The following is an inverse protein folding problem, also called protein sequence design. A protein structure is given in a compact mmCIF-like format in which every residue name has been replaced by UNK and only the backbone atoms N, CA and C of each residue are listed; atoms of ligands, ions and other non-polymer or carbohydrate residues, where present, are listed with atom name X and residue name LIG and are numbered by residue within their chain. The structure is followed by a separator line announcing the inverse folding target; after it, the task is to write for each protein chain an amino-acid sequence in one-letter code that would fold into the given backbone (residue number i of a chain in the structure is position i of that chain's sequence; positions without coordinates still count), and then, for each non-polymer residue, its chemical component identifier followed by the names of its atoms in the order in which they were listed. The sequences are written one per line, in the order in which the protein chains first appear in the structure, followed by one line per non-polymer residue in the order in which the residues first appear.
data_IF_912294478789
#
_entry.id   IF_912294478789
#
_cell.length_a   1.000
_cell.length_b   1.000
_cell.length_c   1.000
_cell.angle_alpha   90.00
_cell.angle_beta   90.00
_cell.angle_gamma   90.00
#
_symmetry.space_group_name_H-M   'P 1'
#
loop_
_entity.id
_entity.type
_entity.pdbx_description
1 polymer ?
#
# COMPACT_ATOMS: atom_id res chain seq x y z
N UNK A 1 30.38 -8.96 3.87
CA UNK A 1 29.70 -7.75 3.79
C UNK A 1 29.30 -7.01 2.62
N UNK A 2 28.61 -6.64 2.12
CA UNK A 2 28.31 -5.86 1.41
C UNK A 2 28.31 -4.29 1.29
N UNK A 3 29.63 -3.92 0.73
CA UNK A 3 29.46 -2.23 1.22
C UNK A 3 28.52 -1.31 0.79
N UNK A 4 28.27 -0.65 2.05
CA UNK A 4 27.10 0.21 1.67
C UNK A 4 27.33 1.72 0.69
N UNK A 5 27.01 1.57 -0.42
CA UNK A 5 27.81 2.42 -1.73
C UNK A 5 26.34 2.82 -1.82
N UNK A 6 25.02 2.74 -1.38
CA UNK A 6 23.91 3.80 -1.39
C UNK A 6 23.28 4.20 -0.44
N UNK A 7 22.86 6.22 -0.40
CA UNK A 7 22.59 6.10 0.82
C UNK A 7 21.02 5.91 1.34
N UNK A 8 20.23 5.48 0.16
CA UNK A 8 18.57 5.61 -0.09
C UNK A 8 18.50 3.76 0.36
N UNK A 9 19.75 3.17 0.32
CA UNK A 9 19.12 1.58 0.02
C UNK A 9 19.01 0.60 1.16
N UNK A 10 18.03 0.51 1.99
CA UNK A 10 18.03 -0.12 3.32
C UNK A 10 18.26 -1.65 3.20
N UNK A 11 18.85 -2.55 3.57
CA UNK A 11 18.42 -4.29 3.32
C UNK A 11 17.05 -4.38 4.10
N UNK A 12 16.45 -4.96 3.64
CA UNK A 12 14.70 -5.17 3.93
C UNK A 12 14.69 -6.91 3.46
N UNK A 13 13.99 -7.29 4.58
CA UNK A 13 13.74 -8.85 4.46
C UNK A 13 12.48 -9.01 4.03
N UNK A 14 12.35 -9.31 2.20
CA UNK A 14 11.19 -9.71 2.07
C UNK A 14 11.33 -11.36 2.00
N UNK A 15 10.27 -12.00 2.53
CA UNK A 15 9.76 -13.54 2.91
C UNK A 15 9.41 -13.70 1.98
N UNK A 16 9.93 -13.84 0.50
CA UNK A 16 9.66 -14.39 -0.68
C UNK A 16 9.20 -15.91 -0.60
N UNK A 17 8.61 -16.44 0.42
CA UNK A 17 8.08 -17.48 0.76
C UNK A 17 6.85 -17.18 1.96
N UNK A 18 5.63 -16.99 1.93
CA UNK A 18 4.83 -17.39 2.48
C UNK A 18 4.10 -18.33 3.48
N UNK A 19 4.76 -19.70 3.04
CA UNK A 19 4.75 -20.98 3.31
C UNK A 19 5.39 -20.77 4.03
N UNK A 20 6.52 -20.62 4.65
CA UNK A 20 7.53 -20.66 5.77
C UNK A 20 7.46 -20.17 6.65
N UNK A 21 6.19 -19.37 6.86
CA UNK A 21 5.46 -18.19 8.16
C UNK A 21 5.00 -18.34 8.70
N UNK A 22 5.11 -19.79 9.59
CA UNK A 22 4.63 -20.70 10.66
C UNK A 22 4.56 -19.35 11.48
N UNK A 23 3.87 -19.43 12.67
CA UNK A 23 3.64 -18.37 13.99
C UNK A 23 5.37 -18.24 14.28
N UNK A 24 5.83 -19.61 14.89
CA UNK A 24 7.36 -19.58 14.81
C UNK A 24 8.57 -18.64 14.11
N UNK A 25 8.33 -18.74 12.77
CA UNK A 25 9.01 -18.75 12.00
C UNK A 25 8.51 -16.97 12.03
N UNK A 26 7.27 -16.68 12.09
CA UNK A 26 7.37 -14.93 12.19
C UNK A 26 7.85 -14.42 13.11
N UNK A 27 7.42 -14.76 14.25
CA UNK A 27 8.31 -15.07 15.93
C UNK A 27 9.64 -14.48 15.67
N UNK A 28 10.13 -15.69 15.19
CA UNK A 28 11.78 -15.65 14.81
C UNK A 28 12.21 -14.39 13.93
N UNK A 29 11.29 -14.12 12.75
CA UNK A 29 11.32 -13.25 11.85
C UNK A 29 11.07 -11.70 12.53
N UNK A 30 10.29 -11.50 13.17
CA UNK A 30 9.98 -10.29 13.98
C UNK A 30 11.07 -9.91 14.88
N UNK A 31 11.33 -10.94 15.71
CA UNK A 31 12.72 -10.78 16.41
C UNK A 31 13.91 -10.39 16.09
N UNK A 32 14.54 -11.11 14.55
CA UNK A 32 15.48 -10.61 14.16
C UNK A 32 15.13 -9.32 13.14
N UNK A 33 13.78 -8.97 12.75
CA UNK A 33 13.95 -7.75 11.86
C UNK A 33 14.03 -6.54 13.76
N UNK A 34 13.13 -6.57 14.47
CA UNK A 34 13.77 -6.04 15.67
C UNK A 34 15.00 -5.49 15.91
N UNK A 35 15.81 -6.71 16.30
CA UNK A 35 16.80 -6.97 16.75
C UNK A 35 18.09 -6.25 15.68
N UNK A 36 17.79 -6.20 14.42
CA UNK A 36 18.71 -5.75 13.21
C UNK A 36 17.93 -4.43 12.99
N UNK A 37 16.57 -3.95 13.56
CA UNK A 37 16.17 -2.66 12.99
C UNK A 37 15.91 -2.38 11.33
N UNK A 38 15.63 -4.14 10.82
CA UNK A 38 15.46 -5.14 9.44
C UNK A 38 13.72 -4.19 9.00
N UNK A 39 13.82 -4.02 7.99
CA UNK A 39 12.26 -3.59 7.47
C UNK A 39 11.40 -4.95 6.57
N UNK A 40 10.44 -5.33 6.84
CA UNK A 40 9.64 -6.38 6.05
C UNK A 40 8.51 -5.89 5.16
N UNK A 41 8.52 -6.52 4.23
CA UNK A 41 7.58 -6.22 2.41
C UNK A 41 6.84 -7.56 2.51
N UNK A 42 5.50 -7.56 2.46
CA UNK A 42 4.75 -9.17 2.37
C UNK A 42 4.02 -8.91 1.27
N UNK A 43 3.77 -10.07 0.18
CA UNK A 43 3.00 -10.18 -0.84
C UNK A 43 1.86 -11.22 -0.61
N UNK A 44 0.25 -10.59 -0.66
CA UNK A 44 -0.10 -11.78 -0.02
C UNK A 44 -1.08 -12.62 -1.19
N UNK A 45 -0.27 -12.81 -1.85
CA UNK A 45 -0.60 -14.48 -2.66
C UNK A 45 0.70 -14.84 -3.56
N UNK A 46 0.80 -16.11 -3.75
CA UNK A 46 1.33 -16.88 -4.56
C UNK A 46 0.29 -18.42 -4.60
N UNK A 47 0.53 -18.71 -5.95
CA UNK A 47 -0.39 -19.85 -5.75
C UNK A 47 0.20 -20.95 -4.88
N UNK A 48 -0.97 -21.69 -3.98
CA UNK A 48 -0.68 -22.75 -3.01
C UNK A 48 0.41 -22.49 -1.97
N UNK A 49 0.85 -21.14 -1.94
CA UNK A 49 2.12 -20.56 -0.91
C UNK A 49 1.05 -19.95 0.49
N UNK A 50 0.23 -20.68 1.17
CA UNK A 50 -0.36 -20.02 2.18
C UNK A 50 -0.96 -18.72 2.52
N UNK A 51 -1.68 -18.31 3.57
CA UNK A 51 -2.06 -17.33 4.30
C UNK A 51 -1.59 -16.35 5.11
N UNK A 52 -1.19 -14.94 4.77
CA UNK A 52 -0.34 -14.49 5.82
C UNK A 52 -1.23 -13.91 6.70
N UNK A 53 -0.62 -14.20 8.02
CA UNK A 53 -1.75 -13.44 9.01
C UNK A 53 -0.87 -12.31 9.32
N UNK A 54 -1.48 -11.20 9.09
CA UNK A 54 -0.83 -9.99 8.94
C UNK A 54 -1.38 -9.19 10.27
N UNK A 55 -2.80 -9.50 10.66
CA UNK A 55 -2.98 -8.83 11.86
C UNK A 55 -1.75 -9.50 13.25
N UNK A 56 -1.26 -10.81 13.26
CA UNK A 56 -0.12 -11.34 14.00
C UNK A 56 0.57 -10.58 14.01
N UNK A 57 1.19 -10.87 12.69
CA UNK A 57 2.93 -9.35 12.29
C UNK A 57 2.46 -8.50 13.25
N UNK A 58 1.44 -7.66 13.23
CA UNK A 58 1.49 -6.24 13.70
C UNK A 58 1.72 -6.29 15.07
N UNK A 59 1.18 -7.51 15.88
CA UNK A 59 1.59 -7.44 17.17
C UNK A 59 3.16 -7.71 17.48
N UNK A 60 3.71 -7.91 16.90
CA UNK A 60 5.17 -8.24 17.15
C UNK A 60 5.52 -7.01 16.91
N UNK A 61 5.21 -5.52 16.26
CA UNK A 61 5.71 -4.05 15.83
C UNK A 61 6.52 -4.53 15.12
N UNK A 62 6.61 -5.23 13.99
CA UNK A 62 7.00 -5.52 13.05
C UNK A 62 6.59 -4.11 11.77
N UNK A 63 7.58 -3.64 11.07
CA UNK A 63 7.20 -2.67 9.86
C UNK A 63 6.99 -3.36 8.70
N UNK A 64 5.65 -3.71 8.32
CA UNK A 64 5.08 -3.85 7.04
C UNK A 64 4.24 -3.32 6.01
N UNK A 65 4.84 -3.80 4.79
CA UNK A 65 4.19 -3.03 3.57
C UNK A 65 3.92 -3.89 2.85
N UNK A 66 3.26 -3.77 1.47
CA UNK A 66 2.23 -4.40 0.58
C UNK A 66 3.52 -4.68 -0.94
N UNK A 67 3.52 -5.52 -1.08
CA UNK A 67 4.07 -5.99 -2.47
C UNK A 67 3.63 -7.14 -3.52
N UNK A 68 3.59 -6.67 -4.79
CA UNK A 68 2.83 -7.43 -6.15
C UNK A 68 3.87 -9.07 -6.47
N UNK A 69 4.87 -8.72 -6.07
CA UNK A 69 5.84 -9.85 -5.95
C UNK A 69 5.88 -10.57 -7.38
N UNK A 70 5.48 -9.55 -8.82
CA UNK A 70 5.42 -10.18 -10.24
C UNK A 70 7.15 -11.03 -10.50
N UNK A 71 7.08 -12.38 -10.89
CA UNK A 71 6.06 -12.83 -11.59
C UNK A 71 5.21 -13.95 -10.50
N UNK A 72 5.47 -13.78 -9.53
CA UNK A 72 4.99 -14.75 -8.44
C UNK A 72 3.58 -14.41 -8.22
N UNK A 73 3.09 -13.14 -8.55
CA UNK A 73 2.09 -12.60 -8.62
C UNK A 73 1.62 -12.52 -10.21
N UNK A 74 0.34 -12.38 -10.57
CA UNK A 74 0.35 -12.52 -12.08
C UNK A 74 0.42 -10.70 -12.17
N UNK A 75 -0.32 -9.72 -11.33
CA UNK A 75 -0.98 -8.37 -11.22
C UNK A 75 0.47 -7.77 -11.29
N UNK A 76 0.86 -6.43 -11.64
CA UNK A 76 1.39 -5.53 -11.25
C UNK A 76 1.00 -4.21 -10.15
N UNK A 77 -0.31 -4.49 -10.10
CA UNK A 77 -1.24 -3.06 -9.64
C UNK A 77 -0.93 -3.20 -8.24
N UNK A 78 -0.68 -2.48 -7.43
CA UNK A 78 -0.72 -2.24 -6.07
C UNK A 78 -2.57 -2.25 -5.58
N UNK A 79 -3.34 -2.00 -6.50
CA UNK A 79 -4.94 -1.89 -6.11
C UNK A 79 -5.29 -3.92 -6.30
N UNK A 80 -4.67 -4.43 -7.09
CA UNK A 80 -5.20 -5.85 -7.03
C UNK A 80 -4.64 -6.21 -5.70
N UNK A 81 -2.92 -5.90 -4.92
CA UNK A 81 -2.25 -6.22 -4.31
C UNK A 81 -3.48 -5.64 -2.34
N UNK A 82 -3.97 -5.03 -2.89
CA UNK A 82 -4.47 -4.21 -1.38
C UNK A 82 -5.86 -4.93 -1.51
N UNK A 83 -6.42 -5.75 -3.13
CA UNK A 83 -8.12 -6.48 -2.63
C UNK A 83 -7.36 -7.62 -2.00
N UNK A 84 -6.21 -8.11 -2.54
CA UNK A 84 -5.96 -9.52 -2.42
C UNK A 84 -5.31 -9.73 -0.89
N UNK A 85 -4.76 -8.53 -0.22
CA UNK A 85 -4.99 -8.54 1.60
C UNK A 85 -6.15 -8.77 1.88
N UNK A 86 -7.36 -7.50 1.64
CA UNK A 86 -8.01 -7.62 2.55
C UNK A 86 -9.00 -9.09 2.58
N UNK A 87 -8.63 -10.01 1.31
CA UNK A 87 -9.13 -11.42 0.96
C UNK A 87 -8.76 -12.17 1.93
N UNK A 88 -7.53 -12.47 1.62
CA UNK A 88 -6.42 -13.02 2.50
C UNK A 88 -6.75 -13.31 3.86
N UNK A 89 -6.95 -11.49 4.49
CA UNK A 89 -8.05 -11.47 5.87
C UNK A 89 -8.97 -11.80 6.33
N UNK A 90 -10.06 -11.67 5.14
CA UNK A 90 -11.12 -12.49 5.26
C UNK A 90 -11.39 -14.18 5.32
N UNK A 91 -10.65 -14.55 4.93
CA UNK A 91 -10.13 -15.91 4.61
C UNK A 91 -9.36 -16.73 6.49
N UNK A 92 -8.84 -15.71 6.59
CA UNK A 92 -8.52 -15.86 8.38
C UNK A 92 -9.51 -16.08 9.07
N UNK A 93 -10.74 -15.18 9.29
CA UNK A 93 -11.33 -14.72 9.88
C UNK A 93 -12.60 -16.39 9.20
N UNK A 94 -12.83 -16.23 8.33
CA UNK A 94 -13.83 -17.75 8.00
C UNK A 94 -13.77 -18.57 8.88
N UNK A 95 -11.89 -18.82 8.62
CA UNK A 95 -11.59 -20.08 9.07
C UNK A 95 -11.24 -20.22 10.65
N UNK A 96 -11.58 -18.96 11.43
CA UNK A 96 -11.40 -19.11 12.68
C UNK A 96 -9.98 -19.32 13.38
N UNK A 97 -9.18 -18.69 12.10
CA UNK A 97 -7.73 -18.12 12.78
C UNK A 97 -7.76 -16.64 13.51
N UNK A 98 -8.41 -15.74 13.20
CA UNK A 98 -8.53 -14.83 13.90
C UNK A 98 -10.06 -14.27 13.79
N UNK A 99 -10.06 -13.36 14.92
CA UNK A 99 -11.35 -12.70 15.77
C UNK A 99 -12.07 -11.94 14.65
N UNK A 100 -11.16 -11.08 13.91
CA UNK A 100 -11.40 -9.75 13.07
C UNK A 100 -10.58 -10.00 11.81
N UNK A 101 -10.98 -8.97 10.80
CA UNK A 101 -10.44 -9.01 9.80
C UNK A 101 -9.71 -7.80 9.57
N UNK A 102 -9.05 -7.67 8.68
CA UNK A 102 -8.41 -6.03 7.81
C UNK A 102 -9.73 -5.07 7.61
N UNK A 103 -9.53 -3.93 7.64
CA UNK A 103 -10.30 -2.87 7.13
C UNK A 103 -9.95 -2.46 6.28
N UNK A 104 -10.26 -2.29 5.20
CA UNK A 104 -9.69 -1.49 3.56
C UNK A 104 -9.03 -0.04 3.97
N UNK A 105 -9.18 0.50 4.73
CA UNK A 105 -7.98 1.49 5.56
C UNK A 105 -6.90 1.18 6.00
N UNK A 106 -6.80 0.31 6.76
CA UNK A 106 -5.63 -0.30 7.52
C UNK A 106 -4.96 -1.51 6.29
N UNK A 107 -5.61 -1.68 4.94
CA UNK A 107 -4.83 -2.26 3.94
C UNK A 107 -4.23 -1.29 3.03
N UNK A 108 -4.93 -0.42 3.03
CA UNK A 108 -4.59 1.03 2.40
C UNK A 108 -3.76 1.63 3.18
N UNK A 109 -3.16 1.90 4.38
CA UNK A 109 -2.42 2.09 4.92
C UNK A 109 -1.42 0.96 5.03
N UNK A 110 -1.46 -0.04 4.57
CA UNK A 110 -0.14 -0.96 4.88
C UNK A 110 0.39 -0.82 2.99
N UNK A 111 -0.14 -0.06 1.65
CA UNK A 111 0.20 -0.32 0.57
C UNK A 111 0.82 1.21 0.41
N UNK A 112 0.60 2.40 1.35
CA UNK A 112 1.49 3.90 1.83
C UNK A 112 2.19 3.85 2.38
N UNK A 113 2.25 4.16 3.61
CA UNK A 113 2.29 4.21 5.00
C UNK A 113 3.40 3.42 5.42
N UNK A 114 2.79 2.08 5.18
CA UNK A 114 3.44 0.72 5.82
C UNK A 114 4.14 0.14 4.94
N UNK A 115 4.16 0.84 3.52
CA UNK A 115 5.79 0.33 2.40
C UNK A 115 6.35 1.47 2.60
N UNK A 116 6.31 2.45 2.89
CA UNK A 116 7.04 3.72 2.95
C UNK A 116 8.05 3.29 4.38
N UNK A 117 7.54 2.64 5.51
CA UNK A 117 8.19 2.16 6.97
C UNK A 117 8.80 0.85 6.58
N UNK A 118 8.43 -0.02 5.11
CA UNK A 118 9.23 -1.04 5.03
C UNK A 118 10.39 -1.19 3.92
N UNK A 119 10.26 0.12 3.31
CA UNK A 119 11.52 0.54 2.65
C UNK A 119 12.82 1.63 3.79
N UNK A 120 12.18 1.90 4.78
CA UNK A 120 12.71 3.12 5.34
C UNK A 120 12.46 4.58 4.97
N UNK A 121 11.52 4.62 4.28
CA UNK A 121 11.61 6.20 3.77
C UNK A 121 10.13 6.79 4.10
N UNK A 122 9.92 6.30 5.27
CA UNK A 122 8.41 7.09 6.08
C UNK A 122 9.02 8.19 6.40
N UNK A 123 9.88 8.46 6.22
CA UNK A 123 10.17 10.03 6.91
C UNK A 123 10.52 10.89 5.65
N UNK A 124 10.50 10.39 4.36
CA UNK A 124 10.72 11.39 2.50
C UNK A 124 8.96 11.03 1.73
N UNK A 125 8.34 9.73 1.95
CA UNK A 125 6.87 9.62 1.61
C UNK A 125 6.09 9.05 2.15
N UNK A 126 5.04 8.36 1.68
CA UNK A 126 4.01 7.29 2.17
C UNK A 126 2.61 8.15 2.83
N UNK A 127 2.61 9.31 3.06
CA UNK A 127 1.41 10.25 3.40
C UNK A 127 2.09 11.44 3.01
N UNK A 128 0.98 12.85 3.67
CA UNK A 128 0.76 14.63 3.13
C UNK A 128 1.07 14.96 4.28
N UNK A 129 2.16 14.46 5.22
CA UNK A 129 2.93 14.94 6.52
C UNK A 129 3.67 16.35 5.63
N UNK A 130 3.61 17.47 6.11
CA UNK A 130 3.96 18.97 6.12
C UNK A 130 6.38 18.57 6.20
N UNK A 131 6.79 18.44 4.69
CA UNK A 131 7.92 18.31 4.89
C UNK A 131 8.17 17.07 4.28
N UNK A 132 7.61 16.21 3.97
CA UNK A 132 7.74 15.34 3.34
C UNK A 132 7.53 15.31 1.11
N UNK A 133 8.22 14.49 0.30
CA UNK A 133 8.26 14.74 -0.78
C UNK A 133 6.66 14.45 -1.28
N UNK A 134 6.58 15.27 -2.54
CA UNK A 134 4.94 14.87 -2.74
C UNK A 134 4.94 13.57 -4.12
N UNK A 135 4.95 12.24 -3.33
CA UNK A 135 4.91 11.01 -4.30
C UNK A 135 3.39 10.77 -3.99
N UNK A 136 2.40 11.05 -5.52
CA UNK A 136 0.96 10.78 -5.23
C UNK A 136 -0.08 10.61 -6.65
N UNK A 137 -0.77 10.68 -6.70
CA UNK A 137 -2.07 10.31 -7.83
C UNK A 137 -3.04 10.98 -7.78
N UNK A 138 -3.66 11.58 -8.89
CA UNK A 138 -4.69 12.53 -9.14
C UNK A 138 -5.39 11.34 -9.49
N UNK A 139 -6.57 10.86 -8.70
CA UNK A 139 -7.47 10.06 -9.27
C UNK A 139 -8.96 10.70 -9.25
N UNK A 140 -9.60 10.21 -10.60
CA UNK A 140 -10.65 10.46 -11.30
C UNK A 140 -11.74 9.58 -11.29
N UNK A 141 -12.17 8.90 -10.54
CA UNK A 141 -13.71 8.26 -10.49
C UNK A 141 -14.42 8.43 -11.32
N UNK A 142 -14.45 9.64 -12.35
CA UNK A 142 -15.77 9.57 -13.50
C UNK A 142 -14.63 10.03 -14.93
N UNK A 143 -13.13 9.56 -14.74
CA UNK A 143 -12.46 9.53 -16.03
C UNK A 143 -13.58 8.82 -17.07
N UNK A 144 -13.01 9.14 -17.82
CA UNK A 144 -13.97 8.52 -19.56
C UNK A 144 -13.08 7.18 -19.55
N UNK A 145 -14.81 6.19 -19.71
CA UNK A 145 -14.39 5.05 -19.70
C UNK A 145 -14.21 4.09 -18.58
N UNK A 146 -14.59 4.75 -17.11
CA UNK A 146 -14.14 4.54 -15.78
C UNK A 146 -14.54 3.74 -15.31
N UNK A 147 -14.14 2.45 -14.95
CA UNK A 147 -14.78 1.20 -14.33
C UNK A 147 -16.00 1.72 -13.35
N UNK A 148 -15.96 2.35 -12.75
CA UNK A 148 -16.56 2.70 -11.57
C UNK A 148 -17.78 3.75 -11.79
N UNK A 149 -19.09 2.90 -11.50
CA UNK A 149 -20.84 3.83 -11.44
C UNK A 149 -20.40 4.34 -10.70
N UNK A 150 -20.67 5.66 -10.34
CA UNK A 150 -21.06 6.77 -9.53
C UNK A 150 -22.51 7.31 -9.54
N UNK A 151 -23.08 6.71 -8.47
CA UNK A 151 -24.78 7.47 -8.16
C UNK A 151 -24.46 8.62 -7.44
N UNK A 152 -25.82 9.22 -7.00
CA UNK A 152 -25.85 10.27 -6.83
C UNK A 152 -25.95 10.44 -5.48
N UNK A 153 -25.94 9.38 -4.70
CA UNK A 153 -25.26 9.43 -3.32
C UNK A 153 -24.05 8.69 -3.01
N UNK A 154 -23.50 8.58 -3.72
CA UNK A 154 -21.84 8.49 -3.51
C UNK A 154 -21.07 9.66 -3.16
N UNK A 155 -21.53 10.75 -3.93
CA UNK A 155 -21.09 12.09 -3.45
C UNK A 155 -21.92 12.95 -2.05
N UNK A 156 -22.75 12.07 -1.44
CA UNK A 156 -23.62 13.11 -0.46
C UNK A 156 -23.67 12.15 0.75
N UNK A 157 -22.56 12.60 1.61
CA UNK A 157 -22.47 12.36 2.77
C UNK A 157 -21.30 12.23 3.64
N UNK A 158 -20.72 11.25 3.79
CA UNK A 158 -19.38 10.31 4.33
C UNK A 158 -18.81 10.35 2.93
N UNK A 159 -18.49 11.24 1.71
CA UNK A 159 -18.05 11.29 0.34
C UNK A 159 -17.12 10.78 0.58
N UNK A 160 -15.74 10.60 1.25
CA UNK A 160 -14.63 10.32 1.39
C UNK A 160 -14.48 8.92 1.37
N UNK A 161 -15.39 8.34 2.03
CA UNK A 161 -15.31 6.47 2.53
C UNK A 161 -16.14 6.09 1.26
N UNK A 162 -17.15 6.59 0.69
CA UNK A 162 -17.90 5.32 -0.16
C UNK A 162 -17.07 5.86 -1.82
N UNK A 163 -16.24 7.04 -2.14
CA UNK A 163 -15.92 6.65 -3.48
C UNK A 163 -14.55 6.05 -3.28
N UNK A 164 -14.09 6.26 -2.34
CA UNK A 164 -12.31 6.22 -2.21
C UNK A 164 -12.25 4.37 -2.13
N UNK A 165 -13.33 3.51 -1.66
CA UNK A 165 -13.72 2.33 -1.35
C UNK A 165 -14.33 1.77 -2.69
N UNK A 166 -15.14 2.52 -3.53
CA UNK A 166 -14.96 2.15 -4.76
C UNK A 166 -13.90 2.59 -5.90
N UNK A 167 -13.20 3.14 -5.39
CA UNK A 167 -12.22 3.10 -6.44
C UNK A 167 -10.99 2.24 -6.16
N UNK A 168 -10.62 1.79 -4.56
CA UNK A 168 -9.79 0.96 -4.27
C UNK A 168 -10.36 -0.15 -4.70
N UNK A 169 -11.54 -0.39 -4.54
CA UNK A 169 -12.43 -2.18 -5.51
C UNK A 169 -12.53 -2.57 -6.68
N UNK A 170 -12.78 -1.27 -7.54
CA UNK A 170 -13.58 -1.49 -8.88
C UNK A 170 -12.34 -0.54 -9.88
N UNK A 171 -11.41 0.21 -9.24
CA UNK A 171 -10.85 1.53 -10.25
C UNK A 171 -9.63 0.60 -10.34
N UNK A 172 -8.67 1.40 -11.58
CA UNK A 172 -7.68 0.75 -12.62
C UNK A 172 -7.14 2.11 -12.83
N UNK A 173 -5.78 1.73 -13.93
CA UNK A 173 -5.01 2.63 -14.10
C UNK A 173 -5.68 3.65 -15.27
N UNK A 174 -7.24 3.85 -15.55
CA UNK A 174 -7.74 4.80 -16.45
C UNK A 174 -8.36 5.37 -15.35
N UNK A 175 -8.67 5.63 -14.30
CA UNK A 175 -8.78 6.63 -13.16
C UNK A 175 -7.72 6.95 -12.11
N UNK A 176 -6.72 7.21 -12.87
CA UNK A 176 -4.88 7.55 -12.38
C UNK A 176 -4.76 8.95 -13.18
N UNK A 177 -5.22 9.96 -13.51
CA UNK A 177 -5.10 10.90 -14.43
C UNK A 177 -3.71 11.55 -14.37
N UNK A 178 -3.10 11.70 -13.45
CA UNK A 178 -1.89 12.31 -13.12
C UNK A 178 -0.99 11.56 -11.99
N UNK A 179 -0.02 11.08 -12.47
CA UNK A 179 1.27 10.44 -11.23
C UNK A 179 2.41 11.95 -10.80
N UNK A 180 2.05 11.85 -9.56
CA UNK A 180 3.31 12.70 -9.35
C UNK A 180 4.47 11.86 -8.34
N UNK A 181 6.08 12.29 -8.88
CA UNK A 181 7.23 11.57 -8.36
C UNK A 181 7.78 12.17 -8.33
N UNK A 182 8.69 12.54 -6.76
CA UNK A 182 9.80 13.11 -6.72
C UNK A 182 11.11 12.65 -7.57
N UNK A 183 11.11 12.35 -8.07
CA UNK A 183 12.05 11.38 -9.50
C UNK A 183 11.93 12.92 -10.69
N UNK A 184 11.02 12.94 -11.08
CA UNK A 184 10.70 13.90 -12.03
C UNK A 184 11.25 15.18 -12.01
N UNK A 185 11.62 15.48 -13.16
CA UNK A 185 12.04 16.72 -13.76
C UNK A 185 11.65 17.91 -12.56
N UNK A 186 12.31 19.02 -12.33
CA UNK A 186 11.47 20.34 -11.47
C UNK A 186 11.01 20.81 -12.37
N UNK A 187 10.49 21.09 -13.55
CA UNK A 187 9.62 21.80 -14.27
C UNK A 187 8.50 21.14 -14.51
N UNK A 188 8.90 19.89 -14.60
CA UNK A 188 7.22 19.14 -14.24
C UNK A 188 6.70 18.92 -12.66
N UNK A 189 7.83 18.98 -12.13
CA UNK A 189 7.41 19.61 -10.74
C UNK A 189 5.96 20.52 -10.32
N UNK A 190 6.88 21.86 -10.87
CA UNK A 190 6.67 22.66 -10.37
C UNK A 190 4.86 23.11 -11.13
N UNK A 191 4.93 23.08 -12.50
CA UNK A 191 3.81 23.17 -13.20
C UNK A 191 2.64 21.55 -12.76
N UNK A 192 2.70 20.69 -12.19
CA UNK A 192 1.84 20.08 -11.22
C UNK A 192 1.04 20.51 -9.78
N UNK A 193 2.66 20.50 -9.31
CA UNK A 193 1.89 21.20 -8.21
C UNK A 193 1.49 22.65 -8.21
N UNK A 194 1.61 23.73 -9.19
CA UNK A 194 0.69 24.73 -9.29
C UNK A 194 -1.10 23.78 -9.77
N UNK A 195 -1.01 23.07 -10.72
CA UNK A 195 -2.05 22.41 -11.22
C UNK A 195 -3.25 21.98 -9.94
N UNK A 196 -2.15 21.09 -8.55
CA UNK A 196 -3.42 20.64 -7.92
C UNK A 196 -3.77 22.12 -7.08
N UNK A 197 -2.96 23.40 -6.29
CA UNK A 197 -3.23 24.24 -6.30
C UNK A 197 -4.21 25.00 -6.71
N UNK A 198 -4.56 25.05 -8.14
CA UNK A 198 -5.75 25.32 -9.12
C UNK A 198 -7.08 25.05 -8.69
N UNK A 199 -6.60 23.55 -8.66
CA UNK A 199 -7.87 22.50 -8.56
C UNK A 199 -8.42 22.69 -6.79
N UNK A 200 -7.53 22.85 -5.80
CA UNK A 200 -7.94 22.85 -4.27
C UNK A 200 -8.40 24.47 -4.18
N UNK A 201 -8.14 25.44 -5.20
CA UNK A 201 -8.60 26.87 -5.13
C UNK A 201 -10.16 26.71 -5.48
N UNK A 202 -10.09 26.12 -6.77
CA UNK A 202 -11.62 25.97 -7.22
C UNK A 202 -12.90 25.11 -6.86
N UNK A 203 -11.87 24.30 -5.65
CA UNK A 203 -12.82 23.28 -4.85
C UNK A 203 -13.25 24.00 -3.40
N UNK A 204 -12.42 24.65 -2.97
CA UNK A 204 -13.06 25.61 -1.64
C UNK A 204 -14.00 26.59 -1.78
#
# INVERSE_FOLDING_TARGET
MLQRNYSRVKPIVTPRFSLSCTETLMSKLGNIAQTHDLHIQVSPERLSSGLLNVLEVLKYKVKIGLGTDVAGGYSYSMLDAIRRAVMVSNILLINKVNEKSLTLKEVFRLATLGGSQALGLDSEIGNFEVGKEFDALLINPKASDSPIDLFYGDFVGDISDAVIQKFLYLGDDRNIEEVYDPELSQENRMQKQQRVLGLLEKNS
#
